data_IF_894306179059
#
_entry.id   IF_894306179059
#
_cell.length_a   1.000
_cell.length_b   1.000
_cell.length_c   1.000
_cell.angle_alpha   90.00
_cell.angle_beta   90.00
_cell.angle_gamma   90.00
#
_symmetry.space_group_name_H-M   'P 1'
#
loop_
_entity.id
_entity.type
_entity.pdbx_description
1 polymer ?
#
# COMPACT_ATOMS: atom_id res chain seq x y z
N UNK A 1 1.30 24.66 7.77
CA UNK A 1 0.83 23.57 6.69
C UNK A 1 -0.69 23.90 6.44
N UNK A 2 -1.38 24.45 5.21
CA UNK A 2 -2.96 24.34 4.74
C UNK A 2 -3.37 23.18 4.42
N UNK A 3 -4.70 22.52 4.96
CA UNK A 3 -4.91 21.01 4.94
C UNK A 3 -6.37 20.76 4.27
N UNK A 4 -6.73 22.16 3.87
CA UNK A 4 -7.64 22.20 3.00
C UNK A 4 -6.95 21.60 1.07
N UNK A 5 -8.45 20.73 1.18
CA UNK A 5 -8.63 20.43 -0.23
C UNK A 5 -8.74 21.57 -1.16
N UNK A 6 -7.95 21.44 -2.55
CA UNK A 6 -8.79 22.38 -3.84
C UNK A 6 -9.70 22.10 -4.50
N UNK A 7 -10.79 22.33 -5.40
CA UNK A 7 -11.81 22.35 -5.37
C UNK A 7 -11.86 20.87 -6.70
N UNK A 8 -10.86 20.46 -7.13
CA UNK A 8 -10.45 19.20 -7.45
C UNK A 8 -10.09 17.93 -6.82
N UNK A 9 -9.38 17.85 -5.98
CA UNK A 9 -9.36 17.54 -4.89
C UNK A 9 -10.33 16.58 -4.24
N UNK A 10 -10.98 17.93 -3.58
CA UNK A 10 -12.83 17.57 -2.99
C UNK A 10 -13.90 17.05 -4.03
N UNK A 11 -13.71 17.08 -5.39
CA UNK A 11 -14.33 16.52 -6.24
C UNK A 11 -14.00 15.01 -6.29
N UNK A 12 -12.24 14.27 -6.27
CA UNK A 12 -11.85 13.27 -6.11
C UNK A 12 -11.97 12.24 -4.90
N UNK A 13 -12.21 13.29 -3.98
CA UNK A 13 -12.75 12.82 -2.49
C UNK A 13 -14.30 12.32 -2.62
N UNK A 14 -14.83 13.21 -3.20
CA UNK A 14 -16.64 12.79 -3.44
C UNK A 14 -16.96 11.85 -3.91
N UNK A 15 -16.11 11.90 -5.25
CA UNK A 15 -16.58 10.80 -6.40
C UNK A 15 -15.45 9.34 -5.72
N UNK A 16 -14.55 9.31 -5.24
CA UNK A 16 -13.63 7.95 -4.92
C UNK A 16 -15.06 7.72 -3.36
N UNK A 17 -15.26 7.95 -2.67
CA UNK A 17 -16.15 8.17 -1.33
C UNK A 17 -17.75 7.42 -1.92
N UNK A 18 -18.56 8.00 -2.99
CA UNK A 18 -19.55 7.59 -3.40
C UNK A 18 -19.18 5.38 -3.90
N UNK A 19 -18.22 6.07 -4.60
CA UNK A 19 -18.22 4.69 -6.08
C UNK A 19 -17.66 3.33 -4.73
N UNK A 20 -17.09 3.68 -3.97
CA UNK A 20 -16.14 2.64 -3.08
C UNK A 20 -17.82 2.37 -1.92
N UNK A 21 -18.61 3.22 -1.69
CA UNK A 21 -19.79 3.18 -0.42
C UNK A 21 -20.51 2.67 -1.15
N UNK A 22 -20.74 2.83 -2.37
CA UNK A 22 -22.28 1.97 -3.19
C UNK A 22 -22.00 0.52 -3.89
N UNK A 23 -20.26 0.32 -3.95
CA UNK A 23 -20.49 -0.71 -4.64
C UNK A 23 -19.66 -1.71 -3.65
N UNK A 24 -19.19 -1.54 -2.22
CA UNK A 24 -18.17 -2.05 -1.32
C UNK A 24 -19.12 -2.35 -0.35
N UNK A 25 -20.30 -3.27 -0.52
CA UNK A 25 -21.24 -3.59 0.51
C UNK A 25 -20.31 -5.11 1.49
N UNK A 26 -20.92 -5.08 2.65
CA UNK A 26 -20.54 -6.24 3.14
C UNK A 26 -20.98 -7.90 2.69
N UNK A 27 -21.66 -7.94 2.11
CA UNK A 27 -22.73 -8.79 0.83
C UNK A 27 -21.70 -9.15 -0.23
N UNK A 28 -21.53 -7.87 -0.68
CA UNK A 28 -20.00 -8.12 -1.94
C UNK A 28 -18.67 -8.61 -1.24
N UNK A 29 -17.86 -7.96 -0.45
CA UNK A 29 -17.42 -8.78 0.51
C UNK A 29 -17.11 -10.16 0.36
N UNK A 30 -18.13 -10.70 0.90
CA UNK A 30 -18.72 -11.97 1.75
C UNK A 30 -18.44 -12.85 0.33
N UNK A 31 -19.07 -12.26 -1.05
CA UNK A 31 -19.31 -13.03 -2.01
C UNK A 31 -17.70 -13.21 -2.50
N UNK A 32 -17.41 -12.17 -2.99
CA UNK A 32 -15.52 -11.85 -3.42
C UNK A 32 -14.23 -13.06 -2.32
N UNK A 33 -15.25 -13.32 -1.32
CA UNK A 33 -14.08 -14.10 -0.54
C UNK A 33 -14.36 -15.68 -0.72
N UNK A 34 -15.62 -15.81 -0.87
CA UNK A 34 -16.45 -16.86 -1.09
C UNK A 34 -15.90 -17.94 -2.72
N UNK A 35 -15.99 -16.36 -3.21
CA UNK A 35 -15.59 -16.78 -5.08
C UNK A 35 -14.21 -17.24 -5.31
N UNK A 36 -13.38 -16.47 -4.35
CA UNK A 36 -11.85 -16.16 -4.29
C UNK A 36 -10.75 -17.41 -4.94
N UNK A 37 -10.66 -17.62 -5.71
CA UNK A 37 -9.49 -18.65 -5.97
C UNK A 37 -8.34 -18.63 -6.08
N UNK A 38 -7.57 -19.22 -6.70
CA UNK A 38 -6.07 -19.40 -6.01
C UNK A 38 -5.52 -18.35 -6.22
N UNK A 39 -6.03 -17.00 -6.97
CA UNK A 39 -5.45 -15.55 -6.83
C UNK A 39 -5.51 -14.84 -5.88
N UNK A 40 -6.81 -15.81 -5.13
CA UNK A 40 -7.44 -14.51 -3.65
C UNK A 40 -8.26 -13.96 -4.71
N UNK A 41 -9.11 -12.71 -3.11
CA UNK A 41 -10.07 -12.09 -3.51
C UNK A 41 -9.81 -10.93 -4.21
N UNK A 42 -10.34 -10.01 -5.59
CA UNK A 42 -10.34 -8.95 -6.53
C UNK A 42 -11.16 -8.46 -6.91
N UNK A 43 -11.98 -7.73 -6.76
CA UNK A 43 -13.22 -6.58 -7.44
C UNK A 43 -12.62 -6.33 -8.68
N UNK A 44 -12.74 -7.22 -9.87
CA UNK A 44 -12.79 -6.22 -10.72
C UNK A 44 -13.75 -5.69 -11.43
N UNK A 45 -15.13 -5.73 -10.68
CA UNK A 45 -15.84 -4.79 -11.37
C UNK A 45 -15.75 -3.51 -11.24
N UNK A 46 -15.70 -3.57 -9.81
CA UNK A 46 -15.42 -1.92 -8.73
C UNK A 46 -13.80 -1.63 -9.30
N UNK A 47 -13.05 -2.24 -9.73
CA UNK A 47 -11.52 -1.70 -10.29
C UNK A 47 -11.89 -1.38 -11.81
N UNK A 48 -12.59 -1.84 -12.39
CA UNK A 48 -13.42 -1.10 -14.12
C UNK A 48 -13.78 0.08 -14.01
N UNK A 49 -14.51 0.32 -12.35
CA UNK A 49 -15.45 1.90 -12.60
C UNK A 49 -14.35 2.73 -11.90
N UNK A 50 -13.22 2.17 -10.85
CA UNK A 50 -12.77 3.17 -10.84
C UNK A 50 -11.57 3.62 -11.73
N UNK A 51 -11.24 3.12 -13.17
CA UNK A 51 -10.94 3.29 -14.60
C UNK A 51 -11.52 4.43 -15.04
N UNK A 52 -12.87 3.56 -15.43
CA UNK A 52 -13.46 4.37 -16.01
C UNK A 52 -13.99 5.86 -15.66
N UNK A 53 -13.88 5.92 -13.85
CA UNK A 53 -14.39 7.65 -13.83
C UNK A 53 -12.58 7.77 -13.66
N UNK A 54 -11.75 7.56 -14.23
CA UNK A 54 -10.37 7.88 -14.28
C UNK A 54 -9.18 8.09 -12.87
N UNK A 55 -9.95 7.53 -12.11
CA UNK A 55 -9.37 7.52 -10.38
C UNK A 55 -8.30 6.93 -10.54
N UNK A 56 -8.00 5.38 -11.20
CA UNK A 56 -6.51 4.86 -11.14
C UNK A 56 -5.61 5.45 -11.50
N UNK A 57 -5.38 6.30 -12.48
CA UNK A 57 -4.80 7.70 -13.59
C UNK A 57 -3.97 8.88 -13.03
N UNK A 58 -5.02 8.95 -11.30
CA UNK A 58 -5.88 10.38 -11.07
C UNK A 58 -4.32 11.75 -10.91
N UNK A 59 -3.31 10.72 -10.45
CA UNK A 59 -2.14 11.45 -10.19
C UNK A 59 -1.16 11.53 -11.24
N UNK A 60 -1.43 10.23 -12.49
CA UNK A 60 -0.57 9.93 -13.54
C UNK A 60 -0.63 11.60 -14.62
N UNK A 61 0.52 11.71 -15.35
CA UNK A 61 0.39 12.75 -16.27
C UNK A 61 -0.46 12.46 -17.38
N UNK A 62 -1.47 13.90 -18.11
CA UNK A 62 -1.82 13.77 -19.42
C UNK A 62 -1.60 12.91 -20.22
N UNK A 63 -0.22 12.90 -20.89
CA UNK A 63 -0.05 12.33 -22.08
C UNK A 63 -0.14 10.67 -22.10
N UNK A 64 0.00 10.31 -20.50
CA UNK A 64 -0.52 8.95 -20.45
C UNK A 64 -1.80 8.49 -19.54
N UNK A 65 -2.68 9.05 -20.19
CA UNK A 65 -4.29 9.25 -19.88
C UNK A 65 -4.63 9.34 -18.52
N UNK A 66 -3.46 10.16 -17.59
CA UNK A 66 -3.97 10.60 -16.18
C UNK A 66 -4.36 11.67 -16.41
N UNK A 67 -5.16 12.30 -15.27
CA UNK A 67 -5.80 13.92 -14.82
C UNK A 67 -4.38 14.99 -14.21
N UNK A 68 -3.14 14.29 -14.05
CA UNK A 68 -2.39 15.23 -13.93
C UNK A 68 -2.11 15.84 -12.31
N UNK A 69 -3.10 15.53 -11.84
CA UNK A 69 -3.11 16.12 -10.29
C UNK A 69 -2.11 15.48 -9.13
N UNK A 70 -1.93 15.75 -7.86
CA UNK A 70 -0.64 15.63 -7.33
C UNK A 70 -1.11 13.95 -6.73
N UNK A 71 0.22 13.56 -5.57
CA UNK A 71 -0.03 12.75 -5.04
C UNK A 71 -1.25 12.40 -3.88
N UNK A 72 -1.28 13.73 -3.53
CA UNK A 72 -2.71 13.74 -2.67
C UNK A 72 -4.23 13.57 -3.29
N UNK A 73 -4.30 13.49 -4.34
CA UNK A 73 -5.57 13.19 -5.15
C UNK A 73 -5.52 11.59 -5.62
N UNK A 74 -4.00 10.79 -5.18
CA UNK A 74 -4.06 9.47 -4.80
C UNK A 74 -4.59 9.00 -3.87
N UNK A 75 -4.03 10.10 -2.75
CA UNK A 75 -4.20 9.50 -1.23
C UNK A 75 -5.83 9.00 -0.72
N UNK A 76 -6.41 10.69 -1.74
CA UNK A 76 -8.31 10.18 -1.02
C UNK A 76 -8.43 8.90 -1.67
N UNK A 77 -8.48 8.24 -3.06
CA UNK A 77 -8.68 7.04 -3.56
C UNK A 77 -8.37 5.97 -2.72
N UNK A 78 -7.01 6.27 -2.22
CA UNK A 78 -6.79 5.23 -1.13
C UNK A 78 -7.18 4.78 0.25
N UNK A 79 -7.67 6.29 0.72
CA UNK A 79 -8.67 6.59 1.99
C UNK A 79 -9.62 5.67 2.38
N UNK A 80 -10.27 6.17 0.72
CA UNK A 80 -11.78 5.52 1.00
C UNK A 80 -11.48 4.45 0.44
N UNK A 81 -10.39 3.68 -0.36
CA UNK A 81 -10.55 2.15 -0.20
C UNK A 81 -10.12 1.41 1.01
N UNK A 82 -9.53 2.40 2.19
CA UNK A 82 -9.23 1.89 3.00
C UNK A 82 -10.33 2.04 4.42
N UNK A 83 -11.67 2.81 4.21
CA UNK A 83 -12.99 3.13 4.82
C UNK A 83 -13.78 1.59 4.41
N UNK A 84 -13.52 1.35 3.25
CA UNK A 84 -14.41 -0.17 3.08
C UNK A 84 -13.94 -1.64 3.18
N UNK A 85 -12.81 -1.34 3.31
CA UNK A 85 -11.58 -2.32 3.29
C UNK A 85 -11.89 -2.99 1.67
N UNK A 86 -11.77 -2.34 0.70
CA UNK A 86 -12.47 -2.88 -0.70
C UNK A 86 -11.00 -4.03 -1.21
N UNK A 87 -11.13 -5.08 -1.72
CA UNK A 87 -10.27 -6.04 -2.63
C UNK A 87 -9.74 -5.13 -3.78
N UNK A 88 -9.29 -4.32 -3.99
CA UNK A 88 -8.94 -3.57 -5.28
C UNK A 88 -7.38 -3.27 -4.97
N UNK A 89 -6.16 -3.71 -5.82
CA UNK A 89 -4.65 -3.13 -5.52
C UNK A 89 -4.51 -1.66 -5.85
N UNK A 90 -5.08 -0.53 -4.84
CA UNK A 90 -4.80 0.11 -5.47
C UNK A 90 -3.49 0.81 -5.05
N UNK A 91 -3.05 0.59 -4.09
CA UNK A 91 -1.92 1.02 -3.23
C UNK A 91 -0.78 0.06 -4.02
N UNK A 92 -0.75 -1.09 -4.56
CA UNK A 92 0.06 -1.74 -5.47
C UNK A 92 0.56 -1.03 -6.53
N UNK A 93 -0.95 -0.97 -7.44
CA UNK A 93 -0.62 -0.31 -8.87
C UNK A 93 -0.57 1.17 -8.74
N UNK A 94 -1.29 1.67 -8.20
CA UNK A 94 -1.29 3.45 -8.68
C UNK A 94 0.38 3.77 -7.52
N UNK A 95 0.79 3.21 -6.25
CA UNK A 95 2.06 3.56 -5.37
C UNK A 95 3.15 2.76 -5.56
N UNK A 96 3.27 1.29 -5.37
CA UNK A 96 3.89 0.70 -5.68
C UNK A 96 4.92 0.52 -7.11
N UNK A 97 3.63 0.29 -8.09
CA UNK A 97 4.44 0.19 -9.44
C UNK A 97 4.26 1.31 -10.54
N UNK A 98 2.93 2.35 -10.47
CA UNK A 98 3.10 3.39 -11.20
C UNK A 98 3.70 4.76 -10.84
N UNK A 99 3.80 5.24 -9.61
CA UNK A 99 4.61 6.12 -9.03
C UNK A 99 5.98 5.97 -9.61
N UNK A 100 6.74 5.03 -9.36
CA UNK A 100 8.28 4.82 -9.44
C UNK A 100 8.25 4.86 -11.09
N UNK A 101 7.07 4.20 -11.91
CA UNK A 101 7.70 4.78 -13.18
C UNK A 101 7.30 5.89 -13.33
N UNK A 102 6.30 6.83 -13.03
CA UNK A 102 6.38 7.74 -13.73
C UNK A 102 7.24 9.10 -13.52
N UNK A 103 8.24 8.77 -12.22
CA UNK A 103 9.02 9.37 -11.91
C UNK A 103 10.33 9.25 -11.94
N UNK A 104 11.13 7.48 -12.44
CA UNK A 104 12.06 7.24 -13.18
C UNK A 104 12.18 6.60 -14.55
N UNK A 105 11.27 6.41 -14.82
CA UNK A 105 11.10 5.52 -16.06
C UNK A 105 11.38 6.51 -17.25
N UNK A 106 12.08 5.43 -18.09
CA UNK A 106 11.60 6.79 -19.72
C UNK A 106 10.31 6.76 -20.17
N UNK A 107 10.93 7.82 -21.09
CA UNK A 107 10.01 8.07 -21.92
C UNK A 107 8.97 6.59 -22.32
N UNK A 108 9.13 5.73 -23.18
CA UNK A 108 9.13 3.93 -23.53
C UNK A 108 8.56 3.42 -22.53
N UNK A 109 9.29 3.44 -21.50
CA UNK A 109 8.45 3.02 -19.98
C UNK A 109 7.56 3.22 -19.54
N UNK A 110 6.92 4.72 -19.64
CA UNK A 110 5.80 5.46 -18.72
C UNK A 110 4.76 5.40 -20.07
N UNK A 111 5.22 5.65 -21.58
CA UNK A 111 3.96 5.16 -21.96
C UNK A 111 3.45 3.48 -22.54
N UNK A 112 4.45 2.46 -21.53
CA UNK A 112 4.07 0.71 -22.15
C UNK A 112 3.42 0.52 -20.55
N UNK A 113 3.46 1.35 -19.86
CA UNK A 113 3.02 0.74 -18.45
C UNK A 113 1.94 2.15 -17.74
N UNK A 114 1.94 3.04 -17.88
CA UNK A 114 1.37 3.55 -17.23
C UNK A 114 0.12 4.43 -18.10
N UNK A 115 -0.17 4.21 -19.45
CA UNK A 115 -1.65 4.11 -20.01
C UNK A 115 -2.38 2.62 -19.56
N UNK A 116 -2.06 1.31 -19.78
CA UNK A 116 -2.64 0.09 -19.26
C UNK A 116 -3.01 0.46 -17.87
N UNK A 117 -2.48 1.27 -17.03
CA UNK A 117 -2.63 1.70 -15.16
C UNK A 117 -3.66 2.55 -15.47
N UNK A 118 -3.71 3.75 -15.80
CA UNK A 118 -4.63 4.75 -16.44
C UNK A 118 -6.54 4.14 -16.74
N UNK A 119 -5.80 3.06 -17.91
CA UNK A 119 -7.12 2.51 -18.17
C UNK A 119 -7.66 1.13 -17.53
N UNK A 120 -7.29 1.01 -16.24
CA UNK A 120 -7.41 0.03 -15.63
C UNK A 120 -7.41 -1.19 -16.28
N UNK A 121 -6.57 -1.61 -17.28
CA UNK A 121 -6.08 -2.50 -17.84
C UNK A 121 -4.70 -3.52 -17.49
N UNK A 122 -3.83 -2.36 -16.59
CA UNK A 122 -2.22 -3.46 -16.03
C UNK A 122 -2.38 -2.87 -14.50
N UNK A 123 -2.33 -3.96 -13.63
CA UNK A 123 -1.92 -4.24 -12.62
C UNK A 123 -0.34 -4.34 -12.05
N UNK A 124 0.34 -3.57 -11.26
CA UNK A 124 1.75 -3.14 -11.17
C UNK A 124 1.18 -3.53 -9.89
N UNK A 125 2.90 -4.20 -8.86
CA UNK A 125 2.94 -4.18 -7.56
C UNK A 125 4.76 -3.94 -7.74
N UNK A 126 5.54 -3.64 -6.16
CA UNK A 126 6.89 -4.66 -6.18
C UNK A 126 7.13 -5.37 -5.16
N UNK A 127 8.50 -6.05 -5.27
CA UNK A 127 8.56 -6.94 -4.48
C UNK A 127 9.85 -6.48 -3.52
N UNK A 128 9.16 -5.71 -2.39
CA UNK A 128 10.61 -5.18 -1.40
C UNK A 128 10.57 -5.94 -0.07
N UNK A 129 10.44 -7.46 0.12
CA UNK A 129 10.76 -8.16 1.04
C UNK A 129 11.57 -9.33 0.65
N UNK A 130 12.10 -9.92 0.93
CA UNK A 130 13.14 -11.05 1.20
C UNK A 130 12.90 -11.79 2.01
N UNK A 131 12.98 -13.34 2.12
CA UNK A 131 12.63 -14.50 2.34
C UNK A 131 13.21 -14.45 3.63
N UNK A 132 14.08 -13.79 4.32
CA UNK A 132 14.56 -13.69 5.63
C UNK A 132 13.40 -12.84 6.74
N UNK A 133 12.63 -12.09 6.30
CA UNK A 133 11.67 -10.88 6.36
C UNK A 133 12.50 -9.50 6.52
N UNK A 134 13.59 -9.57 5.92
CA UNK A 134 13.78 -8.36 5.82
C UNK A 134 13.73 -7.39 4.26
N UNK A 135 12.85 -6.15 4.77
CA UNK A 135 12.58 -5.16 3.97
C UNK A 135 13.51 -4.33 3.88
N UNK A 136 13.45 -3.90 2.14
CA UNK A 136 14.93 -3.22 1.08
C UNK A 136 14.41 -1.76 2.01
N UNK A 137 14.46 -1.58 2.99
CA UNK A 137 14.96 0.11 3.15
C UNK A 137 15.91 0.76 3.26
N UNK A 138 15.79 2.30 2.78
CA UNK A 138 17.10 2.56 2.39
C UNK A 138 17.64 2.67 3.79
N UNK A 139 19.07 2.64 3.57
CA UNK A 139 20.03 2.40 4.17
C UNK A 139 19.84 0.97 4.98
N UNK A 140 19.38 0.37 4.37
CA UNK A 140 19.27 -1.17 5.43
C UNK A 140 20.19 -1.97 4.43
N UNK A 141 19.72 -3.39 4.73
CA UNK A 141 20.03 -4.89 4.10
C UNK A 141 20.10 -4.40 2.54
N UNK A 142 21.33 -4.86 2.07
CA UNK A 142 21.43 -5.21 0.37
C UNK A 142 20.32 -6.23 0.00
N UNK A 143 20.12 -6.32 -1.12
CA UNK A 143 19.02 -7.58 -1.46
C UNK A 143 19.69 -8.54 -1.41
N UNK A 144 19.61 -9.62 -1.31
CA UNK A 144 19.92 -11.07 -1.57
C UNK A 144 19.89 -11.25 -3.00
N UNK A 145 18.46 -10.80 -3.60
CA UNK A 145 18.38 -10.89 -5.59
C UNK A 145 19.31 -10.76 -6.06
N UNK A 146 19.78 -10.36 -6.89
CA UNK A 146 21.14 -10.49 -7.95
C UNK A 146 20.57 -10.09 -9.13
N UNK A 147 21.06 -9.30 -9.83
CA UNK A 147 20.69 -8.99 -11.58
C UNK A 147 22.04 -8.73 -12.08
N UNK A 148 22.72 -10.18 -12.67
CA UNK A 148 23.84 -10.34 -13.54
C UNK A 148 23.82 -9.94 -15.04
N UNK A 149 24.44 -8.88 -15.17
CA UNK A 149 24.79 -8.09 -16.70
C UNK A 149 25.21 -9.23 -17.85
N UNK A 150 24.42 -9.04 -18.79
CA UNK A 150 24.75 -10.29 -20.05
C UNK A 150 25.30 -9.54 -20.95
N UNK A 151 25.94 -10.10 -21.87
CA UNK A 151 27.05 -9.24 -22.90
C UNK A 151 26.20 -8.68 -24.09
N UNK A 152 24.78 -8.91 -24.14
CA UNK A 152 23.90 -8.02 -25.32
C UNK A 152 23.32 -6.85 -24.39
N UNK A 153 23.62 -6.91 -23.24
CA UNK A 153 23.23 -5.26 -22.85
C UNK A 153 21.85 -5.80 -21.91
N UNK A 154 20.75 -7.31 -21.33
CA UNK A 154 20.19 -7.68 -20.82
C UNK A 154 20.60 -8.24 -19.21
N UNK A 155 19.79 -8.62 -18.46
CA UNK A 155 20.07 -8.72 -17.42
C UNK A 155 19.48 -10.48 -16.88
N UNK A 156 20.21 -11.25 -16.22
CA UNK A 156 19.64 -12.41 -15.72
C UNK A 156 19.86 -12.31 -14.13
N UNK A 157 18.44 -12.65 -13.87
CA UNK A 157 17.75 -11.81 -12.08
C UNK A 157 17.80 -13.65 -11.53
N UNK A 158 17.75 -13.59 -10.50
CA UNK A 158 17.97 -14.85 -9.13
C UNK A 158 17.57 -14.23 -7.98
N UNK A 159 16.72 -14.85 -7.40
CA UNK A 159 16.94 -14.69 -5.98
C UNK A 159 15.45 -15.03 -5.55
N UNK A 160 14.59 -14.61 -4.27
CA UNK A 160 13.28 -14.90 -3.77
C UNK A 160 12.66 -13.75 -3.12
N UNK A 161 11.67 -13.17 -3.53
CA UNK A 161 11.28 -12.54 -3.02
C UNK A 161 10.05 -12.80 -1.97
N UNK A 162 9.64 -12.09 -0.96
CA UNK A 162 8.62 -12.89 -0.19
C UNK A 162 7.52 -11.70 0.68
N UNK A 163 6.29 -11.74 0.48
CA UNK A 163 4.67 -11.32 0.62
C UNK A 163 4.72 -9.99 0.01
N UNK A 164 4.93 -10.44 -1.59
CA UNK A 164 4.79 -9.33 -2.44
C UNK A 164 3.26 -9.27 -2.76
N UNK A 165 2.61 -8.54 -2.55
CA UNK A 165 1.58 -8.02 -2.71
C UNK A 165 0.79 -8.00 -4.03
N UNK A 166 -0.49 -8.12 -4.36
CA UNK A 166 -1.10 -8.14 -5.47
C UNK A 166 -0.37 -9.04 -6.87
N UNK A 167 0.49 -9.92 -6.30
CA UNK A 167 1.81 -10.46 -7.32
C UNK A 167 0.83 -11.21 -8.07
N UNK A 168 0.15 -12.49 -7.90
CA UNK A 168 -1.00 -12.83 -8.43
C UNK A 168 -1.61 -12.46 -9.56
N UNK A 169 -1.68 -10.75 -9.22
CA UNK A 169 -2.99 -10.61 -10.21
C UNK A 169 -2.14 -9.44 -11.19
N UNK A 170 -0.80 -9.17 -10.81
CA UNK A 170 -0.10 -8.14 -11.48
C UNK A 170 0.17 -8.74 -12.89
N UNK A 171 0.28 -7.98 -13.48
CA UNK A 171 1.06 -7.74 -14.93
C UNK A 171 2.99 -7.19 -15.16
N UNK A 172 3.22 -6.71 -14.07
CA UNK A 172 4.53 -6.99 -13.72
C UNK A 172 4.62 -6.32 -12.21
N UNK A 173 5.80 -7.04 -12.13
CA UNK A 173 6.46 -6.58 -10.22
C UNK A 173 7.56 -6.16 -10.82
N UNK A 174 7.97 -4.76 -9.85
CA UNK A 174 9.07 -4.22 -9.92
C UNK A 174 10.06 -4.62 -8.69
N UNK A 175 11.23 -5.15 -9.32
CA UNK A 175 11.95 -6.23 -8.39
C UNK A 175 13.70 -5.32 -8.20
N UNK A 176 13.44 -4.63 -6.82
CA UNK A 176 15.26 -4.42 -6.41
C UNK A 176 15.82 -5.29 -6.67
N UNK A 177 17.34 -5.71 -6.78
CA UNK A 177 18.35 -6.43 -7.03
C UNK A 177 19.47 -5.79 -6.65
N UNK A 178 20.93 -6.75 -6.41
CA UNK A 178 21.89 -6.24 -6.48
C UNK A 178 22.08 -6.02 -7.78
N UNK A 179 22.67 -4.98 -8.56
CA UNK A 179 23.50 -5.33 -9.81
C UNK A 179 25.15 -5.52 -10.02
N UNK A 180 25.25 -6.83 -10.98
CA UNK A 180 26.71 -7.47 -10.92
C UNK A 180 27.27 -7.19 -12.53
N UNK A 181 28.23 -6.89 -12.62
CA UNK A 181 28.73 -7.29 -13.87
C UNK A 181 29.07 -8.52 -14.20
N UNK A 182 29.34 -9.60 -15.20
CA UNK A 182 29.60 -10.24 -15.81
C UNK A 182 30.52 -10.91 -15.11
N UNK A 183 31.43 -10.42 -14.30
CA UNK A 183 32.66 -11.06 -13.39
C UNK A 183 32.30 -11.13 -11.85
N UNK A 184 30.86 -10.43 -11.82
CA UNK A 184 30.40 -10.76 -10.25
C UNK A 184 30.83 -9.65 -9.36
N UNK A 185 31.45 -8.72 -10.12
CA UNK A 185 31.71 -7.68 -9.24
C UNK A 185 30.23 -7.11 -8.97
N UNK A 186 30.19 -6.30 -7.70
CA UNK A 186 29.09 -5.63 -7.34
C UNK A 186 29.19 -4.16 -8.20
N UNK A 187 28.48 -3.69 -8.50
CA UNK A 187 28.02 -2.45 -9.35
C UNK A 187 27.05 -1.71 -9.31
N UNK A 188 26.38 -1.86 -7.90
CA UNK A 188 25.32 -1.11 -7.24
C UNK A 188 24.04 -1.58 -7.03
N UNK A 189 22.42 -1.11 -7.05
CA UNK A 189 21.35 -1.21 -6.68
C UNK A 189 20.59 -1.06 -7.77
N UNK A 190 19.68 -1.80 -8.79
CA UNK A 190 18.68 -1.88 -10.05
C UNK A 190 17.53 -1.95 -9.30
N UNK A 191 16.38 -1.45 -10.25
CA UNK A 191 14.99 -1.90 -10.03
C UNK A 191 14.69 -2.31 -11.23
N UNK A 192 14.02 -3.68 -11.48
CA UNK A 192 13.80 -4.54 -12.75
C UNK A 192 12.09 -4.43 -12.55
N UNK A 193 11.85 -4.31 -13.80
CA UNK A 193 10.11 -4.09 -14.47
C UNK A 193 10.25 -6.12 -14.57
N UNK A 194 9.75 -7.01 -13.95
CA UNK A 194 9.47 -8.26 -14.19
C UNK A 194 8.21 -8.76 -14.88
N UNK A 195 7.90 -9.39 -15.39
CA UNK A 195 6.96 -10.03 -16.05
C UNK A 195 6.72 -11.52 -15.13
N UNK A 196 5.26 -11.36 -14.37
CA UNK A 196 5.21 -12.34 -13.48
C UNK A 196 4.97 -13.88 -14.42
N UNK A 197 4.94 -14.04 -15.93
CA UNK A 197 4.79 -15.06 -16.66
C UNK A 197 5.97 -15.28 -17.32
N UNK A 198 7.05 -14.75 -17.11
CA UNK A 198 8.42 -14.95 -17.46
C UNK A 198 8.85 -16.28 -17.48
N UNK A 199 9.70 -16.86 -17.95
CA UNK A 199 10.12 -17.87 -17.93
C UNK A 199 11.68 -17.92 -16.68
N UNK A 200 11.39 -19.09 -15.56
CA UNK A 200 11.99 -19.06 -14.44
C UNK A 200 11.32 -17.68 -13.55
N UNK A 201 9.94 -17.32 -13.60
CA UNK A 201 9.44 -17.07 -12.57
C UNK A 201 8.06 -18.24 -12.24
N UNK A 202 8.44 -17.90 -10.68
CA UNK A 202 7.39 -18.81 -9.95
C UNK A 202 6.84 -18.39 -8.49
N UNK A 203 5.63 -18.23 -8.67
CA UNK A 203 4.76 -17.42 -8.04
C UNK A 203 3.94 -18.42 -6.91
N UNK A 204 4.51 -18.46 -5.92
CA UNK A 204 3.78 -19.58 -4.71
C UNK A 204 2.66 -18.16 -3.80
N UNK A 205 2.23 -18.67 -3.91
CA UNK A 205 0.64 -17.88 -3.06
C UNK A 205 1.06 -18.38 -1.54
N UNK A 206 1.13 -17.11 -0.80
CA UNK A 206 1.20 -16.81 0.21
C UNK A 206 -0.62 -17.01 1.45
N UNK A 207 -0.76 -17.47 2.42
CA UNK A 207 -2.35 -17.21 2.66
C UNK A 207 -1.97 -16.18 3.87
N UNK A 208 -2.38 -15.38 3.41
CA UNK A 208 -2.39 -14.48 4.74
C UNK A 208 -3.87 -14.35 5.30
N UNK A 209 -3.74 -13.71 6.68
CA UNK A 209 -5.34 -13.60 7.48
C UNK A 209 -6.54 -12.88 6.63
N UNK A 210 -5.97 -11.64 5.85
CA UNK A 210 -6.55 -10.79 4.76
C UNK A 210 -7.18 -11.57 3.70
N UNK A 211 -6.39 -12.81 3.59
CA UNK A 211 -6.85 -13.40 2.15
C UNK A 211 -6.68 -12.97 1.06
N UNK A 212 -6.02 -11.31 0.93
CA UNK A 212 -5.46 -10.52 -0.24
C UNK A 212 -4.41 -11.46 -0.81
N UNK A 213 -4.46 -11.54 -2.46
CA UNK A 213 -3.81 -11.58 -3.17
C UNK A 213 -1.72 -11.80 -3.21
N UNK A 214 -1.39 -12.15 -2.30
CA UNK A 214 0.25 -12.36 -1.93
C UNK A 214 0.63 -13.46 -2.59
N UNK A 215 1.91 -13.57 -2.77
CA UNK A 215 3.16 -14.48 -2.94
C UNK A 215 4.38 -14.04 -2.45
N UNK A 216 4.85 -15.39 -2.63
CA UNK A 216 6.50 -15.84 -2.56
C UNK A 216 6.89 -15.51 -4.29
N UNK A 217 7.82 -14.68 -4.92
CA UNK A 217 8.31 -14.76 -6.17
C UNK A 217 9.65 -15.39 -6.09
N UNK A 218 9.97 -16.31 -6.50
CA UNK A 218 10.96 -17.08 -6.97
C UNK A 218 11.73 -16.68 -8.62
N UNK A 219 12.93 -16.35 -8.68
CA UNK A 219 13.79 -16.01 -9.88
C UNK A 219 14.63 -16.68 -9.73
N UNK A 220 14.42 -17.83 -11.31
CA UNK A 220 15.52 -18.64 -11.24
C UNK A 220 16.51 -18.22 -12.77
N UNK A 221 17.36 -17.29 -12.89
CA UNK A 221 18.10 -16.59 -13.98
C UNK A 221 16.91 -16.14 -15.06
N UNK A 222 16.18 -15.56 -14.35
CA UNK A 222 14.87 -14.49 -14.90
C UNK A 222 15.67 -13.81 -16.02
N UNK A 223 15.40 -14.00 -17.64
CA UNK A 223 15.57 -13.20 -18.45
C UNK A 223 14.89 -11.54 -18.42
N UNK A 224 15.79 -10.65 -18.05
CA UNK A 224 15.29 -9.32 -18.32
C UNK A 224 15.72 -8.38 -19.32
N UNK A 225 15.30 -7.43 -20.30
CA UNK A 225 15.71 -6.98 -21.90
C UNK A 225 16.07 -6.01 -20.82
N UNK A 226 17.15 -4.95 -21.67
CA UNK A 226 17.68 -3.87 -21.03
C UNK A 226 16.79 -2.73 -20.86
N UNK A 227 15.70 -2.73 -21.01
CA UNK A 227 14.78 -1.76 -20.96
C UNK A 227 13.95 -2.32 -19.82
N UNK A 228 13.90 -3.20 -19.43
CA UNK A 228 13.78 -3.88 -17.73
C UNK A 228 14.10 -2.77 -16.76
N UNK A 229 15.05 -2.59 -17.04
CA UNK A 229 15.64 -1.39 -15.73
C UNK A 229 15.12 -0.17 -15.83
N UNK A 230 14.43 -0.32 -14.73
CA UNK A 230 13.75 1.02 -14.62
C UNK A 230 14.73 2.25 -14.65
N UNK A 231 14.72 3.35 -15.57
CA UNK A 231 15.21 4.34 -16.11
C UNK A 231 16.82 3.76 -16.46
N UNK A 232 17.16 5.02 -17.48
CA UNK A 232 18.60 4.87 -17.74
C UNK A 232 19.43 5.67 -16.16
N UNK A 233 20.43 4.93 -16.48
CA UNK A 233 21.61 5.44 -15.34
C UNK A 233 20.99 6.41 -13.93
N UNK A 234 19.96 5.82 -13.60
CA UNK A 234 19.12 6.02 -12.38
C UNK A 234 19.99 5.43 -11.43
N UNK A 235 20.11 6.25 -9.71
CA UNK A 235 20.28 5.26 -8.98
C UNK A 235 19.58 4.27 -8.03
N UNK A 236 19.59 3.17 -8.36
CA UNK A 236 18.49 2.31 -7.62
C UNK A 236 18.04 2.42 -6.34
N UNK A 237 18.77 2.88 -5.27
CA UNK A 237 18.99 3.11 -3.86
C UNK A 237 18.22 4.47 -3.79
N UNK A 238 18.01 5.40 -4.72
CA UNK A 238 17.23 6.60 -4.83
C UNK A 238 15.77 5.93 -4.98
N UNK A 239 15.80 5.39 -6.46
CA UNK A 239 14.25 4.49 -6.53
C UNK A 239 13.73 3.67 -5.43
N UNK A 240 14.50 2.93 -4.84
CA UNK A 240 14.02 2.05 -3.53
C UNK A 240 13.56 2.78 -2.44
N UNK A 241 14.52 3.73 -2.19
CA UNK A 241 13.60 4.56 -1.15
C UNK A 241 12.57 6.04 -1.86
N UNK A 242 12.58 6.08 -2.67
CA UNK A 242 10.99 6.31 -3.04
C UNK A 242 9.98 5.57 -3.46
N UNK A 243 10.30 4.72 -3.43
CA UNK A 243 9.02 3.85 -3.44
C UNK A 243 8.57 3.56 -2.24
N UNK A 244 9.80 3.11 -1.11
CA UNK A 244 8.84 3.23 0.06
C UNK A 244 8.77 4.28 0.47
N UNK A 245 9.11 5.24 0.55
CA UNK A 245 8.52 6.21 1.34
C UNK A 245 7.11 6.61 0.49
N UNK A 246 6.65 6.39 -0.52
CA UNK A 246 5.47 6.69 -0.64
C UNK A 246 4.77 5.76 -0.59
N UNK A 247 4.78 4.30 -0.74
CA UNK A 247 4.02 3.02 -0.07
C UNK A 247 3.89 3.05 1.28
N UNK A 248 4.80 3.51 2.03
CA UNK A 248 4.89 3.91 3.43
C UNK A 248 3.34 4.25 4.06
N UNK A 249 3.63 5.71 3.08
CA UNK A 249 3.20 6.86 3.42
C UNK A 249 1.32 6.17 2.60
N UNK A 250 1.34 5.90 1.67
CA UNK A 250 0.10 5.15 1.03
C UNK A 250 -0.78 4.22 1.74
N UNK A 251 0.05 3.13 2.61
CA UNK A 251 -0.28 2.28 3.86
C UNK A 251 -0.83 3.02 4.90
N UNK A 252 -0.26 4.34 5.18
CA UNK A 252 -0.58 5.07 6.07
C UNK A 252 -2.10 6.20 6.15
N UNK A 253 -2.06 6.24 4.72
CA UNK A 253 -3.71 6.41 4.41
C UNK A 253 -4.70 5.70 4.73
N UNK A 254 -4.64 4.51 3.90
CA UNK A 254 -5.17 3.02 3.97
C UNK A 254 -5.52 3.17 5.41
N UNK A 255 -4.75 3.02 6.22
CA UNK A 255 -5.02 2.68 7.63
C UNK A 255 -5.68 3.80 8.22
N UNK A 256 -5.67 5.30 8.19
CA UNK A 256 -6.61 6.30 8.51
C UNK A 256 -7.68 6.21 8.03
N UNK A 257 -8.66 5.62 6.80
CA UNK A 257 -9.56 5.00 6.61
C UNK A 257 -10.30 3.72 6.89
N UNK A 258 -9.38 2.47 7.24
CA UNK A 258 -9.42 1.85 8.09
C UNK A 258 -9.99 1.71 9.41
N UNK A 259 -8.99 2.35 10.31
CA UNK A 259 -9.57 2.85 11.44
C UNK A 259 -10.89 3.79 11.84
N UNK A 260 -11.21 4.69 10.69
CA UNK A 260 -11.86 5.78 11.09
C UNK A 260 -13.23 5.03 10.50
N UNK A 261 -13.74 4.09 9.82
CA UNK A 261 -14.86 2.70 9.49
C UNK A 261 -14.93 2.35 10.79
N UNK A 262 -13.95 1.28 11.31
CA UNK A 262 -13.99 0.81 12.12
C UNK A 262 -14.54 1.58 13.48
N UNK A 263 -14.16 2.76 13.76
CA UNK A 263 -14.72 3.76 15.11
C UNK A 263 -15.56 4.07 14.69
N UNK A 264 -16.23 4.23 13.12
CA UNK A 264 -17.56 4.79 13.06
C UNK A 264 -18.73 3.68 13.27
N UNK A 265 -18.43 2.39 13.08
CA UNK A 265 -19.05 0.99 12.98
C UNK A 265 -19.45 0.85 14.49
N UNK A 266 -18.18 1.19 15.47
CA UNK A 266 -18.22 0.74 16.99
C UNK A 266 -19.29 1.58 17.32
N UNK A 267 -19.01 3.25 17.26
CA UNK A 267 -19.80 4.12 17.50
C UNK A 267 -21.82 4.01 17.53
N UNK A 268 -21.81 3.44 16.16
CA UNK A 268 -23.18 2.97 16.05
C UNK A 268 -23.93 1.56 16.51
N UNK A 269 -22.59 0.89 16.94
CA UNK A 269 -23.20 -0.58 17.52
C UNK A 269 -23.26 -0.22 19.22
N UNK A 270 -22.59 0.86 19.81
CA UNK A 270 -22.60 0.95 20.96
C UNK A 270 -23.61 1.89 21.11
N UNK A 271 -24.20 2.86 20.67
CA UNK A 271 -25.76 3.62 20.21
C UNK A 271 -27.01 2.68 20.35
N UNK A 272 -26.89 1.42 19.73
CA UNK A 272 -28.08 0.61 19.73
C UNK A 272 -28.04 -0.77 20.40
N UNK A 273 -26.79 -1.45 21.14
CA UNK A 273 -26.65 -1.78 21.85
C UNK A 273 -27.12 -2.06 23.00
N UNK A 274 -28.27 -2.54 23.86
CA UNK A 274 -29.01 -2.53 24.95
C UNK A 274 -28.30 -3.67 25.59
N UNK A 275 -27.90 -3.33 27.04
CA UNK A 275 -27.33 -4.09 27.95
C UNK A 275 -27.80 -3.53 29.44
N UNK A 276 -28.13 -4.10 30.35
CA UNK A 276 -28.41 -3.55 31.73
C UNK A 276 -29.56 -2.42 31.66
N UNK A 277 -30.59 -2.60 30.30
CA UNK A 277 -31.81 -2.18 30.22
C UNK A 277 -31.52 -0.33 29.36
N UNK A 278 -30.57 -0.35 29.63
CA UNK A 278 -29.59 1.08 28.52
C UNK A 278 -28.34 0.89 27.79
N UNK A 279 -28.27 1.60 26.26
CA UNK A 279 -27.37 2.08 25.10
C UNK A 279 -26.28 1.26 25.98
N UNK A 280 -24.80 0.92 25.55
CA UNK A 280 -23.69 0.28 26.26
C UNK A 280 -23.08 2.00 26.80
N UNK A 281 -23.64 2.33 25.07
CA UNK A 281 -22.68 3.18 24.78
C UNK A 281 -22.98 4.81 26.14
N UNK A 282 -23.75 4.62 26.68
CA UNK A 282 -24.23 5.55 28.03
C UNK A 282 -23.36 5.20 29.57
N UNK A 283 -22.30 4.12 29.15
CA UNK A 283 -21.44 3.66 30.16
C UNK A 283 -20.06 4.07 30.08
N UNK A 284 -19.73 4.99 31.23
CA UNK A 284 -18.58 5.65 31.20
C UNK A 284 -16.97 4.90 30.70
N UNK A 285 -16.98 3.37 30.73
CA UNK A 285 -15.73 3.05 30.66
C UNK A 285 -15.72 2.82 28.73
N UNK A 286 -17.11 2.67 28.19
CA UNK A 286 -17.18 2.53 27.18
C UNK A 286 -17.10 3.77 26.20
N UNK A 287 -17.65 4.87 26.75
CA UNK A 287 -17.18 6.16 26.27
C UNK A 287 -15.74 6.65 26.21
N UNK A 288 -14.66 6.13 27.46
CA UNK A 288 -13.58 6.11 27.47
C UNK A 288 -13.04 5.59 26.88
N UNK A 289 -13.12 4.43 26.59
CA UNK A 289 -12.84 3.79 25.55
C UNK A 289 -12.53 4.26 23.89
N UNK A 290 -13.90 4.51 23.68
CA UNK A 290 -14.24 5.22 22.14
C UNK A 290 -13.56 6.02 22.16
N UNK A 291 -13.53 7.07 23.25
CA UNK A 291 -12.88 8.70 23.18
C UNK A 291 -11.33 8.50 22.71
N UNK A 292 -10.89 7.27 23.41
CA UNK A 292 -9.16 6.93 23.21
C UNK A 292 -8.86 6.80 21.75
N UNK A 293 -9.89 5.75 21.18
CA UNK A 293 -9.50 4.93 20.10
C UNK A 293 -9.83 6.25 18.79
N UNK A 294 -10.64 7.28 19.09
CA UNK A 294 -10.62 8.56 18.02
C UNK A 294 -9.66 8.73 18.62
N UNK A 295 -9.17 9.11 19.56
CA UNK A 295 -7.56 10.65 19.33
C UNK A 295 -6.60 9.58 18.75
N UNK A 296 -6.66 8.23 18.88
CA UNK A 296 -5.63 7.74 17.78
C UNK A 296 -5.77 7.59 16.22
N UNK A 297 -7.29 7.76 16.17
CA UNK A 297 -7.36 7.74 14.89
C UNK A 297 -7.22 9.38 14.04
N UNK A 298 -7.57 9.95 15.11
CA UNK A 298 -7.22 11.59 14.60
C UNK A 298 -5.62 11.60 14.28
N UNK A 299 -4.53 10.65 15.54
CA UNK A 299 -3.10 11.03 15.32
C UNK A 299 -2.87 10.52 13.77
N UNK A 300 -3.45 9.28 14.17
CA UNK A 300 -3.16 8.48 12.54
C UNK A 300 -3.22 9.15 11.06
N UNK A 301 -4.40 9.72 11.03
CA UNK A 301 -4.80 10.52 10.34
C UNK A 301 -4.14 11.81 9.67
N UNK A 302 -3.82 13.12 10.64
CA UNK A 302 -3.18 14.04 10.69
C UNK A 302 -1.78 13.85 10.59
N UNK A 303 -0.96 12.58 11.09
CA UNK A 303 0.30 12.47 10.60
C UNK A 303 0.04 11.85 9.03
N UNK A 304 -0.63 11.06 8.96
CA UNK A 304 -0.67 10.37 7.51
C UNK A 304 -0.61 11.40 5.92
N UNK A 305 -1.86 12.51 6.50
CA UNK A 305 -1.66 13.59 5.54
C UNK A 305 -0.98 14.34 5.55
N UNK A 306 0.22 14.66 6.80
CA UNK A 306 1.30 15.58 7.03
C UNK A 306 2.65 14.85 5.97
N UNK A 307 2.85 13.56 6.12
CA UNK A 307 3.96 12.82 5.18
C UNK A 307 3.31 13.16 3.69
N UNK A 308 1.83 12.81 3.62
CA UNK A 308 1.44 12.77 1.98
C UNK A 308 1.82 14.37 1.26
N UNK A 309 1.09 15.76 2.32
CA UNK A 309 1.47 16.29 1.64
C UNK A 309 2.61 16.74 1.55
N UNK A 310 3.58 16.44 2.03
CA UNK A 310 5.29 17.20 1.99
C UNK A 310 5.73 16.16 1.05
N UNK A 311 5.47 14.82 0.55
CA UNK A 311 5.87 14.26 -0.51
C UNK A 311 4.89 14.72 -2.12
N UNK A 312 3.88 15.05 -1.80
CA UNK A 312 3.30 15.53 -2.69
C UNK A 312 3.90 16.80 -3.27
N UNK A 313 4.15 17.86 -2.46
CA UNK A 313 5.00 19.21 -2.31
C UNK A 313 6.85 18.75 -3.05
N UNK A 314 7.27 17.58 -2.83
CA UNK A 314 8.55 17.79 -3.16
C UNK A 314 9.54 17.85 -1.81
N UNK A 315 9.10 18.58 -1.00
CA UNK A 315 9.79 18.01 -0.09
C UNK A 315 10.24 17.06 1.10
N UNK A 316 11.26 17.10 1.71
CA UNK A 316 12.13 16.00 2.23
C UNK A 316 10.89 15.44 3.50
N UNK A 317 10.33 13.74 3.84
CA UNK A 317 9.21 13.84 4.38
C UNK A 317 9.98 12.12 5.74
N UNK A 318 10.96 12.24 5.48
CA UNK A 318 11.26 11.10 6.36
C UNK A 318 11.51 10.88 7.40
N UNK A 319 10.93 11.91 8.52
CA UNK A 319 10.20 12.20 9.55
C UNK A 319 9.08 12.28 10.05
N UNK A 320 8.40 13.00 9.03
CA UNK A 320 7.21 12.19 8.83
C UNK A 320 6.30 10.93 8.39
N UNK A 321 7.03 10.69 7.71
CA UNK A 321 6.71 9.17 7.25
C UNK A 321 6.88 8.26 8.34
N UNK A 322 8.08 7.94 9.02
CA UNK A 322 8.60 7.49 10.36
C UNK A 322 7.13 7.63 11.48
N UNK A 323 7.07 8.56 11.76
CA UNK A 323 5.99 9.08 12.73
C UNK A 323 4.53 8.60 12.42
N UNK A 324 4.28 9.10 10.86
CA UNK A 324 3.06 8.09 10.70
C UNK A 324 3.07 6.99 10.31
N UNK A 325 3.80 5.76 10.25
CA UNK A 325 3.90 5.12 10.29
C UNK A 325 3.93 4.45 11.06
N UNK A 326 4.48 4.94 12.40
CA UNK A 326 4.27 4.54 14.21
C UNK A 326 2.65 4.59 14.24
N UNK A 327 2.01 5.98 14.31
CA UNK A 327 0.92 5.76 14.79
C UNK A 327 -0.20 5.55 14.08
N UNK A 328 0.10 4.69 12.53
CA UNK A 328 -0.17 3.94 11.83
C UNK A 328 -0.21 2.74 12.19
N UNK A 329 1.31 2.25 12.84
CA UNK A 329 1.15 0.38 13.45
C UNK A 329 0.51 0.63 14.77
N UNK A 330 1.24 1.26 15.78
CA UNK A 330 0.57 1.26 17.13
C UNK A 330 -0.73 1.86 17.56
N UNK A 331 -1.28 3.08 17.03
CA UNK A 331 -2.64 3.39 16.72
C UNK A 331 -3.43 2.66 16.50
N UNK A 332 -3.39 2.25 15.07
CA UNK A 332 -4.03 1.37 14.42
C UNK A 332 -5.09 0.13 15.19
N UNK A 333 -3.34 -0.93 15.66
CA UNK A 333 -3.84 -1.82 16.74
C UNK A 333 -4.42 -1.22 17.56
N UNK A 334 -4.24 -0.30 18.75
CA UNK A 334 -5.08 -0.11 19.67
C UNK A 334 -7.02 0.60 18.93
N UNK A 335 -6.68 1.12 18.24
CA UNK A 335 -8.34 1.63 17.72
C UNK A 335 -9.20 -0.47 17.70
N UNK A 336 -8.45 -0.88 16.41
CA UNK A 336 -9.01 -2.42 16.36
C UNK A 336 -9.61 -3.06 17.43
N UNK A 337 -8.57 -2.95 18.15
CA UNK A 337 -8.81 -4.00 19.51
C UNK A 337 -9.86 -3.18 20.50
N UNK A 338 -9.84 -1.63 20.54
CA UNK A 338 -11.25 -1.19 21.01
C UNK A 338 -12.27 -1.65 20.43
N UNK A 339 -12.39 -1.50 18.98
CA UNK A 339 -13.84 -1.96 18.49
C UNK A 339 -14.09 -2.96 18.37
N UNK A 340 -12.90 -3.91 18.93
CA UNK A 340 -13.39 -5.59 18.71
C UNK A 340 -13.97 -5.61 20.60
N UNK A 341 -13.18 -4.86 21.45
CA UNK A 341 -13.61 -5.24 22.77
C UNK A 341 -15.50 -4.83 22.78
N UNK A 342 -15.48 -3.58 22.48
CA UNK A 342 -16.74 -2.72 22.51
C UNK A 342 -17.58 -3.77 22.18
N UNK A 343 -17.18 -4.36 20.83
CA UNK A 343 -18.59 -5.37 20.07
C UNK A 343 -18.57 -6.82 21.09
N UNK A 344 -17.94 -7.24 21.67
CA UNK A 344 -17.72 -8.06 22.23
C UNK A 344 -17.97 -9.80 21.25
N UNK A 345 -18.00 -10.33 21.48
CA UNK A 345 -18.17 -11.81 20.40
C UNK A 345 -18.43 -11.38 18.96
N UNK A 346 -19.22 -10.38 18.92
CA UNK A 346 -19.93 -10.05 17.32
C UNK A 346 -18.69 -9.15 16.74
N UNK A 347 -17.55 -8.72 17.74
CA UNK A 347 -16.50 -7.97 16.93
C UNK A 347 -15.33 -9.06 16.38
N UNK A 348 -15.49 -10.21 16.99
CA UNK A 348 -14.99 -11.63 16.19
C UNK A 348 -15.91 -12.36 14.73
N UNK A 349 -16.88 -11.97 14.85
CA UNK A 349 -18.13 -12.81 14.02
C UNK A 349 -17.10 -12.43 12.65
N UNK A 350 -17.34 -13.34 11.34
CA UNK A 350 -16.84 -13.01 10.56
C UNK A 350 -18.52 -12.82 9.59
N UNK A 351 -19.47 -12.50 10.41
CA UNK A 351 -20.88 -12.47 9.79
C UNK A 351 -20.82 -10.92 9.68
N UNK A 352 -19.98 -10.43 10.77
CA UNK A 352 -20.10 -8.67 10.90
C UNK A 352 -19.10 -8.26 10.32
N UNK A 353 -19.30 -6.79 9.77
CA UNK A 353 -17.79 -6.20 8.99
C UNK A 353 -16.63 -6.25 9.44
N UNK A 354 -16.70 -5.78 11.09
CA UNK A 354 -15.68 -5.74 11.49
C UNK A 354 -14.27 -6.21 11.56
N UNK A 355 -14.24 -7.42 11.47
CA UNK A 355 -13.31 -8.34 11.34
C UNK A 355 -11.91 -7.79 10.22
N UNK A 356 -12.59 -7.34 8.88
CA UNK A 356 -11.75 -7.46 7.99
C UNK A 356 -11.05 -5.88 8.01
N UNK A 357 -11.73 -5.20 8.92
CA UNK A 357 -10.61 -3.67 9.58
C UNK A 357 -10.01 -4.07 10.46
N UNK A 358 -10.23 -4.99 11.45
CA UNK A 358 -9.10 -5.60 12.16
C UNK A 358 -7.60 -6.34 11.84
N UNK A 359 -8.63 -7.21 10.58
CA UNK A 359 -7.50 -8.19 9.68
C UNK A 359 -6.40 -7.32 8.93
N UNK A 360 -7.17 -6.40 8.23
CA UNK A 360 -6.70 -5.17 7.65
C UNK A 360 -5.22 -4.24 8.15
N UNK A 361 -5.78 -3.67 9.36
CA UNK A 361 -4.83 -2.75 10.66
C UNK A 361 -4.08 -3.96 10.53
N UNK A 362 -4.03 -4.93 10.59
CA UNK A 362 -3.07 -6.01 11.36
C UNK A 362 -1.94 -6.38 10.01
N UNK A 363 -2.39 -6.30 9.32
CA UNK A 363 -1.53 -6.63 7.75
C UNK A 363 -0.77 -5.42 7.51
N UNK A 364 -1.09 -4.29 7.62
CA UNK A 364 -1.01 -2.75 7.58
C UNK A 364 0.54 -2.17 8.75
N UNK A 365 -0.13 -2.72 9.94
CA UNK A 365 0.84 -2.56 11.27
C UNK A 365 2.89 -2.81 10.32
N UNK A 366 2.42 -4.38 10.20
CA UNK A 366 3.41 -5.24 9.71
C UNK A 366 4.29 -4.93 8.76
N UNK A 367 3.97 -4.32 7.48
CA UNK A 367 4.14 -4.16 6.12
C UNK A 367 4.95 -2.95 6.21
N UNK A 368 6.31 -3.08 5.41
CA UNK A 368 6.95 -2.10 5.07
C UNK A 368 7.67 -1.07 6.89
N UNK A 369 7.41 -2.44 7.82
CA UNK A 369 7.89 -2.00 8.76
C UNK A 369 7.23 -1.98 10.10
N UNK A 370 7.85 -2.10 11.20
CA UNK A 370 6.46 -2.19 12.62
C UNK A 370 6.45 -0.81 13.47
N UNK A 371 5.72 -0.56 14.65
CA UNK A 371 6.17 0.25 15.26
C UNK A 371 7.58 0.91 15.99
N UNK A 372 8.01 -0.71 16.26
CA UNK A 372 9.74 -0.26 16.63
C UNK A 372 10.51 0.16 15.75
N UNK A 373 10.57 -0.60 14.55
CA UNK A 373 11.67 -0.56 13.72
C UNK A 373 11.07 1.60 13.27
N UNK A 374 10.08 1.79 13.06
CA UNK A 374 9.46 3.24 12.75
C UNK A 374 10.28 4.26 13.53
N UNK A 375 10.24 3.79 15.22
CA UNK A 375 10.93 4.57 16.09
C UNK A 375 12.16 4.94 15.69
N UNK A 376 12.99 3.34 15.63
CA UNK A 376 14.35 3.17 15.27
C UNK A 376 14.88 4.11 14.16
N UNK A 377 14.01 4.08 12.72
CA UNK A 377 14.05 4.64 12.09
C UNK A 377 14.33 6.52 12.00
N UNK A 378 13.41 6.99 13.17
CA UNK A 378 13.48 8.23 13.52
C UNK A 378 14.34 8.76 13.85
N UNK A 379 14.99 7.93 15.32
CA UNK A 379 15.59 7.87 16.56
C UNK A 379 17.11 8.25 15.47
N UNK A 380 17.59 7.62 14.14
CA UNK A 380 18.53 7.47 13.11
C UNK A 380 18.67 8.86 12.51
N UNK A 381 17.34 9.01 12.53
CA UNK A 381 17.31 9.99 11.63
C UNK A 381 17.35 11.49 12.31
N UNK A 382 17.25 11.63 13.07
CA UNK A 382 17.28 12.72 14.56
C UNK A 382 18.77 12.63 14.80
N UNK A 383 19.34 11.84 14.63
CA UNK A 383 21.01 11.61 15.18
C UNK A 383 21.47 12.20 14.11
N UNK A 384 21.41 11.86 12.82
CA UNK A 384 22.34 12.41 11.86
C UNK A 384 22.10 13.73 11.03
N UNK A 385 20.92 14.10 11.87
CA UNK A 385 20.17 15.80 11.70
C UNK A 385 20.59 16.55 13.41
N UNK A 386 21.82 16.98 13.74
CA UNK A 386 21.75 17.87 14.94
C UNK A 386 21.14 19.18 15.24
N UNK A 387 20.11 19.15 16.01
CA UNK A 387 19.76 20.48 16.36
C UNK A 387 20.71 21.50 16.09
#
# INVERSE_FOLDING_TARGET
MDFTYSEEQEAVRQLAGQIFTDRVTHERLKQLEAEAGDEGPFDRALWKELADAGLLGIHLSEDVGGAGLDFVAACLVIEAAGRTAAYVPVVETMVYGAEPIARFGTDAQRKTWLAGVAAGETVLTAALAELNGEVILPGGTEPATTATAQADGSWSLTGTKACVPAALVADAILVPAQCKAADGTVTGLGVFIVDPKATGVTLTRQSTTTGRPEAIVELADVHVPTDGLLGEGVDGAGVVNAITEFATTALCILEAGACAAALELTAEYTKTRVQFEKPIATFQAVGQRAADAYVDTEAIRLTAWQAASRLASGLPAASEIAVAKFWAAEGGQRVVHAASHLHGGVGVDRDYPLHRYFLLTRQIELTLGSANESLRRLGRILADEPV
#
